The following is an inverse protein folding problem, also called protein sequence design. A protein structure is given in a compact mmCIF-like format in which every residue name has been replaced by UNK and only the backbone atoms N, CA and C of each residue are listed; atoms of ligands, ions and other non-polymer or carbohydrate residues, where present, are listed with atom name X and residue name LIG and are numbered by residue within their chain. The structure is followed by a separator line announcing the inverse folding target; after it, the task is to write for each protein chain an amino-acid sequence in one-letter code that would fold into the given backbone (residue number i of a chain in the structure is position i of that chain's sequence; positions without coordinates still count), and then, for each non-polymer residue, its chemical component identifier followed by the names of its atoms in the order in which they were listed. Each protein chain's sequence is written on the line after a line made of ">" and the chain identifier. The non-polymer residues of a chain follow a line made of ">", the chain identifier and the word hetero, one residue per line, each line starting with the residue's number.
data_IF_846515331679
#
_entry.id   IF_846515331679
#
_cell.length_a   1.000
_cell.length_b   1.000
_cell.length_c   1.000
_cell.angle_alpha   90.00
_cell.angle_beta   90.00
_cell.angle_gamma   90.00
#
_symmetry.space_group_name_H-M   'P 1'
#
loop_
_entity.id
_entity.type
_entity.pdbx_description
1 polymer ?
#
# COMPACT_ATOMS: atom_id res chain seq x y z
N UNK A 1 -43.95 -18.15 -20.84
CA UNK A 1 -42.58 -17.59 -20.15
C UNK A 1 -42.62 -17.51 -18.72
N UNK A 2 -41.87 -18.20 -18.37
CA UNK A 2 -41.67 -17.68 -16.64
C UNK A 2 -40.68 -16.48 -16.68
N UNK A 3 -40.40 -15.81 -15.69
CA UNK A 3 -39.37 -14.68 -16.10
C UNK A 3 -38.15 -14.80 -16.25
N UNK A 4 -37.84 -16.55 -15.37
CA UNK A 4 -36.56 -17.26 -15.37
C UNK A 4 -35.81 -17.75 -16.67
N UNK A 5 -36.94 -17.67 -17.59
CA UNK A 5 -36.32 -17.82 -19.26
C UNK A 5 -35.74 -17.06 -19.88
N UNK A 6 -35.92 -15.63 -19.23
CA UNK A 6 -35.24 -14.57 -19.91
C UNK A 6 -33.87 -14.07 -19.19
N UNK A 7 -33.64 -15.25 -18.20
CA UNK A 7 -32.54 -14.41 -17.18
C UNK A 7 -31.11 -15.41 -17.77
N UNK A 8 -30.12 -15.07 -18.04
CA UNK A 8 -28.61 -15.92 -18.73
C UNK A 8 -28.44 -16.61 -17.60
N UNK A 9 -29.00 -17.53 -16.79
CA UNK A 9 -28.70 -18.57 -16.04
C UNK A 9 -27.80 -19.61 -16.01
N UNK A 10 -27.39 -20.19 -17.08
CA UNK A 10 -26.09 -21.10 -17.65
C UNK A 10 -24.90 -20.43 -17.74
N UNK A 11 -24.96 -19.13 -17.34
CA UNK A 11 -23.26 -18.56 -17.06
C UNK A 11 -23.26 -17.99 -15.77
N UNK A 12 -24.29 -17.83 -14.84
CA UNK A 12 -24.10 -17.78 -13.29
C UNK A 12 -24.81 -18.74 -12.50
N UNK A 13 -25.41 -20.27 -12.61
CA UNK A 13 -25.46 -20.97 -11.85
C UNK A 13 -25.09 -22.05 -12.81
N UNK A 14 -23.91 -23.07 -11.84
CA UNK A 14 -23.03 -23.69 -11.99
C UNK A 14 -22.71 -24.82 -10.70
N UNK A 15 -23.40 -25.79 -10.59
CA UNK A 15 -23.01 -26.89 -9.55
C UNK A 15 -21.25 -27.10 -9.74
N UNK A 16 -21.34 -27.59 -11.13
CA UNK A 16 -19.90 -28.48 -11.13
C UNK A 16 -18.54 -27.33 -10.87
N UNK A 17 -19.03 -25.76 -10.36
CA UNK A 17 -18.15 -24.61 -10.13
C UNK A 17 -18.00 -24.27 -8.67
N UNK A 18 -19.14 -24.97 -7.61
CA UNK A 18 -19.26 -24.32 -6.68
C UNK A 18 -18.38 -25.20 -5.58
N UNK A 19 -17.79 -25.38 -4.85
CA UNK A 19 -16.68 -25.80 -4.10
C UNK A 19 -17.43 -25.60 -2.63
N UNK A 20 -16.20 -25.80 -1.63
CA UNK A 20 -17.09 -25.12 -0.30
C UNK A 20 -18.28 -23.94 -0.07
N UNK A 21 -17.77 -23.18 -0.91
CA UNK A 21 -18.80 -21.84 -0.70
C UNK A 21 -19.03 -21.22 -2.20
N UNK A 22 -20.23 -21.08 -2.13
CA UNK A 22 -20.75 -19.69 -3.47
C UNK A 22 -20.06 -18.43 -3.36
N UNK A 23 -20.72 -18.01 -4.52
CA UNK A 23 -20.33 -16.15 -4.11
C UNK A 23 -20.71 -16.26 -3.38
N UNK A 24 -20.71 -14.47 -3.02
CA UNK A 24 -21.34 -13.80 -1.91
C UNK A 24 -22.66 -13.44 -2.55
N UNK A 25 -23.65 -13.33 -1.78
CA UNK A 25 -24.89 -12.48 -2.38
C UNK A 25 -26.06 -12.31 -1.61
N UNK A 26 -26.83 -11.27 -1.89
CA UNK A 26 -27.32 -10.76 -0.98
C UNK A 26 -28.73 -12.19 -0.47
N UNK A 27 -29.07 -11.88 0.76
CA UNK A 27 -29.93 -13.15 1.29
C UNK A 27 -31.50 -12.20 1.28
N UNK A 28 -32.37 -13.51 1.36
CA UNK A 28 -33.66 -12.78 1.38
C UNK A 28 -34.44 -12.34 2.32
N UNK A 29 -33.44 -12.07 3.26
CA UNK A 29 -34.18 -11.20 4.99
C UNK A 29 -34.55 -9.69 4.35
N UNK A 30 -35.57 -9.23 4.94
CA UNK A 30 -35.83 -7.67 4.97
C UNK A 30 -34.89 -6.87 5.85
N UNK A 31 -33.37 -6.79 5.48
CA UNK A 31 -32.47 -5.70 5.58
C UNK A 31 -33.20 -3.90 5.46
N UNK A 32 -32.54 -3.70 6.96
CA UNK A 32 -32.96 -2.58 7.32
C UNK A 32 -31.75 -1.32 7.04
N UNK A 33 -31.60 -1.03 4.98
CA UNK A 33 -30.74 -0.83 4.62
C UNK A 33 -30.44 1.25 5.99
N UNK A 34 -31.52 1.78 6.22
CA UNK A 34 -31.53 2.79 6.38
C UNK A 34 -30.96 2.91 8.30
N UNK A 35 -30.50 1.76 8.33
CA UNK A 35 -29.71 1.39 9.91
C UNK A 35 -28.29 1.28 9.89
N UNK A 36 -28.00 0.78 8.36
CA UNK A 36 -26.74 0.68 8.21
C UNK A 36 -25.65 1.79 8.82
N UNK A 37 -24.32 1.37 9.19
CA UNK A 37 -23.43 2.58 8.97
C UNK A 37 -23.02 2.53 7.58
N UNK A 38 -22.56 3.75 7.61
CA UNK A 38 -22.09 4.41 6.12
C UNK A 38 -21.10 3.10 5.35
N UNK A 39 -19.93 2.43 5.61
CA UNK A 39 -19.43 1.53 5.55
C UNK A 39 -20.26 0.29 4.97
N UNK A 40 -21.19 -0.37 6.10
CA UNK A 40 -21.61 -1.69 5.97
C UNK A 40 -22.87 -1.13 4.72
N UNK A 41 -23.49 0.19 4.50
CA UNK A 41 -24.15 0.73 3.38
C UNK A 41 -23.42 0.45 2.05
N UNK A 42 -22.29 1.05 2.44
CA UNK A 42 -21.61 0.74 0.97
C UNK A 42 -21.22 -0.58 0.31
N UNK A 43 -20.58 -1.38 1.28
CA UNK A 43 -20.40 -2.81 0.95
C UNK A 43 -22.06 -3.27 0.44
N UNK A 44 -22.70 -3.60 1.36
CA UNK A 44 -24.18 -3.57 1.01
C UNK A 44 -24.62 -3.33 -0.42
N UNK A 45 -24.38 -1.88 -0.79
CA UNK A 45 -24.81 -1.88 -2.58
C UNK A 45 -23.87 -2.01 -3.44
N UNK A 46 -22.47 -2.72 -2.96
CA UNK A 46 -21.73 -3.21 -3.66
C UNK A 46 -21.76 -4.64 -4.34
N UNK A 47 -21.98 -5.35 -3.10
CA UNK A 47 -22.88 -7.18 -3.71
C UNK A 47 -24.03 -6.89 -4.33
N UNK A 48 -25.10 -6.22 -3.67
CA UNK A 48 -26.53 -6.00 -4.16
C UNK A 48 -26.38 -5.81 -5.74
N UNK A 49 -25.60 -4.49 -6.48
CA UNK A 49 -25.38 -4.41 -7.84
C UNK A 49 -24.69 -5.34 -8.40
N UNK A 50 -23.71 -5.79 -7.69
CA UNK A 50 -22.85 -6.74 -8.48
C UNK A 50 -23.96 -7.90 -8.75
N UNK A 51 -24.74 -8.68 -7.86
CA UNK A 51 -25.84 -9.41 -7.86
C UNK A 51 -26.62 -9.55 -8.93
N UNK A 52 -27.56 -7.95 -8.99
CA UNK A 52 -28.46 -7.55 -9.72
C UNK A 52 -27.43 -7.48 -11.66
N UNK A 53 -26.19 -7.03 -11.84
CA UNK A 53 -25.87 -6.43 -12.78
C UNK A 53 -25.23 -8.28 -13.63
N UNK A 54 -25.27 -9.19 -12.75
CA UNK A 54 -25.13 -10.66 -13.74
C UNK A 54 -26.23 -10.93 -14.60
N UNK A 55 -27.69 -10.98 -13.83
CA UNK A 55 -28.60 -10.48 -14.52
C UNK A 55 -29.27 -9.57 -15.87
N UNK A 56 -28.40 -8.82 -16.03
CA UNK A 56 -28.62 -7.79 -17.13
C UNK A 56 -27.89 -8.52 -18.24
N UNK A 57 -28.45 -7.91 -19.72
CA UNK A 57 -27.52 -8.57 -20.65
C UNK A 57 -26.29 -7.78 -21.16
N UNK A 58 -25.81 -8.24 -21.46
CA UNK A 58 -24.15 -7.78 -22.12
C UNK A 58 -24.33 -6.24 -22.31
N UNK A 59 -22.85 -5.62 -22.05
CA UNK A 59 -22.38 -4.28 -22.72
C UNK A 59 -22.34 -4.28 -24.41
N UNK A 60 -23.32 -3.70 -25.15
CA UNK A 60 -22.58 -4.02 -26.66
C UNK A 60 -21.90 -2.28 -27.15
N UNK A 61 -20.75 -2.22 -27.41
CA UNK A 61 -19.74 -1.43 -28.27
C UNK A 61 -19.77 -1.51 -29.33
N UNK A 62 -19.60 0.27 -30.13
CA UNK A 62 -19.43 0.08 -31.60
C UNK A 62 -17.74 0.44 -31.93
N UNK A 63 -16.97 -0.41 -31.95
CA UNK A 63 -15.63 -0.01 -32.28
C UNK A 63 -15.05 0.46 -33.39
N UNK A 64 -14.72 1.68 -33.81
CA UNK A 64 -14.46 1.75 -34.89
C UNK A 64 -12.94 2.16 -34.86
N UNK A 65 -11.89 1.34 -35.56
CA UNK A 65 -10.82 1.87 -36.26
C UNK A 65 -10.48 2.51 -37.46
N UNK A 66 -9.69 3.77 -37.39
CA UNK A 66 -9.66 4.31 -38.67
C UNK A 66 -7.91 4.23 -39.07
N UNK A 67 -7.89 3.97 -40.18
CA UNK A 67 -6.53 3.77 -40.73
C UNK A 67 -6.12 5.05 -41.65
N UNK A 68 -5.10 5.94 -41.54
CA UNK A 68 -4.89 7.28 -42.16
C UNK A 68 -3.56 7.11 -42.62
N UNK A 69 -3.53 7.03 -44.23
CA UNK A 69 -2.07 6.97 -44.61
C UNK A 69 -1.43 8.32 -44.92
N UNK A 70 -0.87 9.22 -44.28
CA UNK A 70 0.08 10.47 -44.62
C UNK A 70 1.43 10.08 -45.32
N UNK A 71 1.73 10.44 -46.98
CA UNK A 71 2.96 10.16 -47.55
C UNK A 71 3.00 8.27 -47.52
N UNK A 72 3.86 8.19 -46.24
CA UNK A 72 4.40 6.20 -46.90
C UNK A 72 3.95 5.81 -45.16
N UNK A 73 3.53 6.86 -44.42
CA UNK A 73 3.35 6.34 -42.88
C UNK A 73 1.86 6.18 -42.61
N UNK A 74 1.34 5.00 -42.18
CA UNK A 74 0.43 4.45 -41.74
C UNK A 74 0.05 4.77 -40.38
N UNK A 75 -1.16 5.92 -40.05
CA UNK A 75 -1.54 5.95 -38.44
C UNK A 75 -2.85 5.06 -38.05
N UNK A 76 -3.11 4.65 -36.96
CA UNK A 76 -4.15 3.74 -36.99
C UNK A 76 -4.50 4.94 -35.19
N UNK A 77 -6.04 5.23 -35.59
CA UNK A 77 -7.19 6.03 -34.46
C UNK A 77 -7.99 4.79 -34.34
N UNK A 78 -8.34 4.32 -33.03
CA UNK A 78 -9.50 3.88 -32.33
C UNK A 78 -10.28 4.70 -31.27
N UNK A 79 -12.07 4.59 -31.87
CA UNK A 79 -12.59 5.00 -30.66
C UNK A 79 -13.56 4.08 -30.56
N UNK A 80 -14.23 3.96 -29.13
CA UNK A 80 -15.23 2.72 -28.90
C UNK A 80 -16.48 4.18 -28.26
N UNK A 81 -17.62 3.42 -29.14
CA UNK A 81 -18.91 4.05 -28.22
C UNK A 81 -19.87 2.78 -27.66
N UNK A 82 -20.50 3.22 -26.17
CA UNK A 82 -21.45 2.50 -25.86
C UNK A 82 -22.55 2.54 -26.31
N UNK A 83 -23.28 1.47 -27.37
CA UNK A 83 -24.70 1.43 -27.98
C UNK A 83 -25.68 1.07 -27.14
N UNK A 84 -25.17 -0.24 -25.68
CA UNK A 84 -26.51 -0.84 -25.46
C UNK A 84 -25.71 -1.13 -24.01
N UNK A 85 -25.98 -0.28 -22.68
CA UNK A 85 -25.37 -0.53 -21.43
C UNK A 85 -25.20 -1.50 -20.59
N UNK A 86 -26.25 -2.34 -21.05
CA UNK A 86 -26.86 -3.88 -20.36
C UNK A 86 -26.51 -3.83 -18.92
N UNK A 87 -25.45 -4.76 -18.74
CA UNK A 87 -24.85 -4.70 -17.00
C UNK A 87 -24.43 -3.53 -16.09
N UNK A 88 -23.57 -2.69 -17.32
CA UNK A 88 -22.95 -1.36 -17.00
C UNK A 88 -23.96 -0.34 -16.52
N UNK A 89 -25.10 -0.24 -16.68
CA UNK A 89 -26.42 0.16 -16.43
C UNK A 89 -26.88 0.85 -14.64
N UNK A 90 -26.00 -0.89 -14.50
CA UNK A 90 -26.42 -1.11 -13.21
C UNK A 90 -25.63 0.08 -12.27
N UNK A 91 -24.20 0.40 -12.83
CA UNK A 91 -23.25 1.23 -12.37
C UNK A 91 -23.87 2.43 -12.50
N UNK A 92 -24.75 3.13 -13.06
CA UNK A 92 -24.76 4.40 -13.32
C UNK A 92 -24.59 5.01 -15.25
N UNK A 93 -23.79 3.63 -15.64
CA UNK A 93 -23.16 3.91 -16.69
C UNK A 93 -23.86 3.41 -18.09
N UNK A 94 -24.37 5.16 -18.71
CA UNK A 94 -25.21 5.06 -19.77
C UNK A 94 -24.50 5.70 -20.98
N UNK A 95 -24.93 5.40 -22.08
CA UNK A 95 -24.74 5.92 -23.33
C UNK A 95 -24.59 7.67 -23.08
N UNK A 96 -23.61 7.62 -23.34
CA UNK A 96 -23.17 9.75 -23.03
C UNK A 96 -23.82 9.94 -24.68
N UNK A 97 -24.61 10.99 -24.93
CA UNK A 97 -24.69 11.26 -26.34
C UNK A 97 -23.56 12.23 -27.29
N UNK A 98 -23.81 12.33 -28.35
CA UNK A 98 -22.51 12.81 -29.27
C UNK A 98 -22.45 14.29 -28.35
N UNK A 99 -21.31 14.32 -27.40
CA UNK A 99 -21.10 15.73 -27.13
C UNK A 99 -20.05 15.93 -25.89
N UNK A 100 -20.08 15.30 -25.09
CA UNK A 100 -19.33 15.22 -23.66
C UNK A 100 -18.97 13.78 -22.99
N UNK A 101 -17.09 13.78 -23.41
CA UNK A 101 -16.98 12.59 -22.14
C UNK A 101 -15.35 13.60 -21.51
N UNK A 102 -15.95 13.72 -20.60
CA UNK A 102 -14.44 14.12 -19.70
C UNK A 102 -14.35 13.00 -19.08
N UNK A 103 -13.22 12.86 -19.91
CA UNK A 103 -12.42 11.49 -18.93
C UNK A 103 -11.00 11.40 -18.89
N UNK A 104 -10.36 12.00 -18.55
CA UNK A 104 -8.46 11.78 -18.73
C UNK A 104 -8.28 9.60 -18.30
N UNK A 105 -7.48 9.12 -18.68
CA UNK A 105 -6.85 7.62 -18.71
C UNK A 105 -7.68 6.77 -18.86
N UNK A 106 -7.59 6.62 -20.50
CA UNK A 106 -6.82 5.11 -20.88
C UNK A 106 -6.60 5.24 -21.98
N UNK A 107 -5.48 5.63 -22.77
CA UNK A 107 -5.19 5.13 -24.34
C UNK A 107 -5.76 6.01 -25.17
N UNK A 108 -6.69 6.75 -24.75
CA UNK A 108 -7.33 7.60 -26.73
C UNK A 108 -8.66 6.20 -26.93
N UNK A 109 -9.05 5.08 -26.37
CA UNK A 109 -10.03 4.20 -26.89
C UNK A 109 -11.59 4.59 -26.36
N UNK A 110 -11.76 5.62 -25.71
CA UNK A 110 -13.27 6.05 -25.41
C UNK A 110 -13.49 7.39 -26.30
N UNK A 111 -12.67 7.74 -26.76
CA UNK A 111 -13.30 8.80 -28.09
C UNK A 111 -14.35 8.39 -29.17
N UNK A 112 -15.22 9.29 -28.68
CA UNK A 112 -16.08 9.41 -30.03
C UNK A 112 -15.22 9.94 -31.39
N UNK A 113 -15.34 8.79 -32.14
CA UNK A 113 -15.02 8.91 -33.53
C UNK A 113 -16.09 9.90 -34.44
N UNK A 114 -15.96 10.49 -35.27
CA UNK A 114 -17.24 11.21 -36.42
C UNK A 114 -17.56 9.84 -36.99
N UNK A 115 -18.45 10.22 -37.95
CA UNK A 115 -18.55 8.79 -38.77
C UNK A 115 -17.82 9.60 -40.18
N UNK A 116 -16.92 8.46 -40.60
CA UNK A 116 -15.94 8.43 -41.67
C UNK A 116 -16.53 7.40 -42.83
N UNK A 117 -15.95 7.71 -43.95
CA UNK A 117 -16.29 7.05 -44.76
C UNK A 117 -15.14 5.81 -45.93
N UNK A 118 -15.08 4.85 -46.10
CA UNK A 118 -13.91 4.88 -46.92
C UNK A 118 -13.27 5.54 -47.91
N UNK A 119 -12.11 5.92 -47.98
CA UNK A 119 -11.35 6.47 -48.92
C UNK A 119 -11.54 8.16 -49.32
N UNK A 120 -12.64 8.69 -47.98
CA UNK A 120 -12.61 9.65 -47.78
C UNK A 120 -10.89 10.75 -47.37
N UNK A 121 -11.30 11.54 -48.30
CA UNK A 121 -9.96 12.48 -48.17
C UNK A 121 -9.92 13.18 -46.86
N UNK A 122 -8.75 13.55 -46.12
CA UNK A 122 -8.52 14.42 -44.79
C UNK A 122 -7.50 15.51 -44.88
N UNK A 123 -7.62 16.31 -44.68
CA UNK A 123 -6.53 17.15 -44.48
C UNK A 123 -5.70 16.93 -44.08
N UNK A 124 -3.86 16.58 -43.31
CA UNK A 124 -3.69 17.15 -42.50
C UNK A 124 -3.07 18.79 -41.97
N UNK A 125 -3.65 18.71 -40.98
CA UNK A 125 -3.32 20.04 -40.18
C UNK A 125 -2.37 20.66 -39.37
N UNK A 126 -1.69 19.64 -38.83
CA UNK A 126 -0.53 19.36 -38.53
C UNK A 126 0.41 18.16 -37.80
N UNK A 127 1.84 17.98 -37.52
CA UNK A 127 2.38 17.00 -37.55
C UNK A 127 3.62 17.19 -36.37
N UNK A 128 2.90 16.40 -35.01
CA UNK A 128 3.72 16.42 -33.82
C UNK A 128 4.52 15.30 -33.66
N UNK A 129 5.95 15.31 -33.12
CA UNK A 129 6.75 14.32 -32.74
C UNK A 129 6.77 14.76 -30.99
N UNK A 130 6.07 13.46 -30.48
CA UNK A 130 5.94 12.93 -29.23
C UNK A 130 7.26 12.19 -28.44
N UNK A 131 8.37 13.47 -27.93
CA UNK A 131 9.04 12.36 -27.00
C UNK A 131 8.33 11.90 -25.80
N UNK A 132 8.34 10.62 -25.21
CA UNK A 132 8.36 9.66 -24.57
C UNK A 132 9.53 9.50 -23.64
N UNK A 133 9.03 9.15 -22.22
CA UNK A 133 10.28 8.56 -21.37
C UNK A 133 9.16 7.75 -20.49
N UNK A 134 10.30 6.56 -20.43
CA UNK A 134 9.61 5.07 -19.66
C UNK A 134 9.72 5.27 -18.33
N UNK A 135 8.49 4.94 -17.65
CA UNK A 135 8.03 5.36 -16.25
C UNK A 135 8.23 3.97 -15.62
N UNK A 136 8.67 4.08 -14.16
CA UNK A 136 9.52 2.80 -13.46
C UNK A 136 7.98 2.28 -13.12
N UNK A 137 8.08 1.21 -12.94
CA UNK A 137 6.50 0.52 -12.07
C UNK A 137 5.98 1.16 -11.10
N UNK A 138 4.77 1.10 -11.05
CA UNK A 138 3.81 1.72 -9.78
C UNK A 138 4.17 1.12 -8.35
N UNK A 139 4.30 1.83 -7.59
CA UNK A 139 4.60 1.15 -6.11
C UNK A 139 2.86 0.34 -5.74
N UNK A 140 2.99 -0.75 -4.85
CA UNK A 140 2.02 -1.88 -4.89
C UNK A 140 1.21 -0.80 -3.78
N UNK A 141 -0.35 -0.58 -4.21
CA UNK A 141 -1.59 -0.06 -3.19
C UNK A 141 -2.06 -1.57 -2.43
N UNK A 142 -2.85 -1.68 -1.45
CA UNK A 142 -3.56 -2.91 -0.95
C UNK A 142 -4.27 -3.66 -1.78
N UNK A 143 -5.05 -2.75 -2.63
CA UNK A 143 -5.29 -3.41 -3.65
C UNK A 143 -5.16 -3.96 -4.78
N UNK A 144 -3.42 -3.63 -5.61
CA UNK A 144 -2.84 -4.05 -6.36
C UNK A 144 -2.15 -5.34 -5.53
N UNK A 145 -1.41 -5.11 -4.25
CA UNK A 145 -1.24 -6.19 -3.93
C UNK A 145 -1.63 -7.29 -3.39
N UNK A 146 -2.77 -7.61 -3.21
CA UNK A 146 -3.97 -8.47 -3.42
C UNK A 146 -4.21 -9.18 -4.22
N UNK A 147 -4.00 -7.99 -5.40
CA UNK A 147 -4.04 -8.78 -6.40
C UNK A 147 -3.08 -9.55 -7.27
N UNK A 148 -1.51 -8.89 -6.61
CA UNK A 148 -0.58 -9.61 -7.14
C UNK A 148 -0.90 -10.55 -6.39
N UNK A 149 -0.92 -11.15 -4.95
CA UNK A 149 -1.12 -12.02 -4.13
C UNK A 149 -1.95 -13.47 -4.72
N UNK A 150 -3.34 -12.86 -5.33
CA UNK A 150 -4.12 -13.99 -5.98
C UNK A 150 -3.34 -14.20 -7.65
N UNK A 151 -2.79 -13.25 -8.17
CA UNK A 151 -2.19 -13.87 -9.63
C UNK A 151 -0.79 -14.14 -9.24
N UNK A 152 0.06 -14.65 -8.19
CA UNK A 152 1.14 -15.07 -8.14
C UNK A 152 1.54 -15.80 -8.76
N UNK A 153 0.71 -17.23 -9.07
CA UNK A 153 1.00 -18.39 -9.96
C UNK A 153 1.64 -17.74 -11.06
N UNK A 154 1.71 -16.73 -11.67
CA UNK A 154 1.79 -15.96 -13.20
C UNK A 154 3.37 -15.32 -12.48
N UNK A 155 4.11 -15.84 -11.10
CA UNK A 155 5.12 -15.69 -10.81
C UNK A 155 6.47 -16.63 -11.48
N UNK A 156 5.41 -17.88 -11.86
CA UNK A 156 5.88 -19.28 -10.98
C UNK A 156 5.98 -19.70 -13.16
N UNK A 157 7.45 -20.12 -12.76
CA UNK A 157 7.41 -20.88 -14.84
C UNK A 157 7.05 -22.22 -15.12
N UNK A 158 6.61 -23.23 -13.84
CA UNK A 158 6.59 -25.04 -13.83
C UNK A 158 5.06 -24.85 -13.87
N UNK A 159 4.46 -24.78 -14.80
CA UNK A 159 3.14 -25.03 -15.17
C UNK A 159 2.62 -25.68 -14.25
N UNK A 160 3.18 -27.26 -13.80
CA UNK A 160 2.46 -27.77 -12.90
C UNK A 160 1.87 -26.80 -11.18
N UNK A 161 3.47 -26.46 -11.03
CA UNK A 161 2.90 -25.14 -10.11
C UNK A 161 2.02 -24.23 -10.31
N UNK A 162 1.88 -23.43 -11.23
CA UNK A 162 1.44 -22.91 -11.49
C UNK A 162 -0.78 -22.72 -11.43
N UNK A 163 -0.49 -24.09 -12.05
CA UNK A 163 -1.93 -24.77 -12.08
C UNK A 163 -2.06 -24.78 -10.86
N UNK A 164 -1.50 -25.50 -9.67
CA UNK A 164 -1.43 -25.47 -7.98
C UNK A 164 -2.07 -24.32 -7.71
N UNK A 165 -1.40 -23.21 -8.28
CA UNK A 165 -1.59 -21.83 -7.31
C UNK A 165 -2.79 -21.08 -8.09
N UNK A 166 -3.47 -21.81 -9.31
CA UNK A 166 -4.40 -21.01 -9.83
C UNK A 166 -5.02 -20.37 -9.07
N UNK A 167 -6.09 -21.22 -8.34
CA UNK A 167 -7.12 -20.94 -7.41
C UNK A 167 -6.76 -20.09 -6.10
N UNK A 168 -5.94 -20.82 -5.47
CA UNK A 168 -5.09 -20.51 -4.33
C UNK A 168 -4.58 -19.07 -4.04
N UNK A 169 -3.54 -18.72 -5.04
CA UNK A 169 -2.85 -17.62 -4.64
C UNK A 169 -1.54 -18.00 -3.96
N UNK A 170 -1.06 -16.58 -3.62
CA UNK A 170 0.04 -16.65 -2.06
C UNK A 170 -1.58 -16.52 -1.21
N UNK A 171 -2.10 -17.61 -0.28
CA UNK A 171 -2.73 -17.71 0.93
C UNK A 171 -4.56 -17.21 -0.07
N UNK A 172 -5.37 -17.98 1.33
CA UNK A 172 -6.74 -18.11 1.09
C UNK A 172 -6.97 -16.86 0.74
N UNK A 173 -7.97 -16.19 -0.02
CA UNK A 173 -9.14 -15.05 0.29
C UNK A 173 -9.09 -14.40 1.81
N UNK A 174 -9.55 -15.22 2.96
CA UNK A 174 -10.18 -14.75 4.01
C UNK A 174 -8.15 -14.40 4.82
N UNK A 175 -7.41 -14.54 4.38
CA UNK A 175 -6.39 -14.49 4.74
C UNK A 175 -5.21 -13.72 4.47
N UNK A 176 -5.44 -12.78 3.00
CA UNK A 176 -4.80 -12.02 2.51
C UNK A 176 -4.55 -10.32 3.34
N UNK A 177 -5.86 -9.96 3.32
CA UNK A 177 -5.98 -8.70 4.02
C UNK A 177 -5.11 -8.75 5.08
N UNK A 178 -5.57 -9.96 6.24
CA UNK A 178 -4.70 -10.21 7.55
C UNK A 178 -2.88 -10.04 7.69
N UNK A 179 -3.20 -10.80 6.64
CA UNK A 179 -1.02 -10.93 6.40
C UNK A 179 -0.93 -9.15 5.94
N UNK A 180 -1.86 -8.73 4.99
CA UNK A 180 -1.13 -7.19 4.77
C UNK A 180 -1.00 -6.42 5.87
N UNK A 181 -1.95 -5.86 7.06
CA UNK A 181 -2.11 -5.79 8.23
C UNK A 181 -1.14 -6.34 9.08
N UNK A 182 -0.63 -7.33 8.74
CA UNK A 182 0.06 -7.84 9.75
C UNK A 182 1.69 -7.71 9.76
N UNK A 183 1.76 -7.47 8.11
CA UNK A 183 3.05 -6.82 8.25
C UNK A 183 3.15 -5.41 8.39
N UNK A 184 2.41 -4.62 8.00
CA UNK A 184 2.53 -3.06 9.30
C UNK A 184 2.63 -2.94 9.93
N UNK A 185 1.51 -4.09 10.83
CA UNK A 185 1.50 -4.17 12.56
C UNK A 185 3.13 -4.32 12.96
N UNK A 186 3.82 -5.53 12.21
CA UNK A 186 5.18 -5.82 12.61
C UNK A 186 6.24 -5.06 12.38
N UNK A 187 5.96 -3.62 11.31
CA UNK A 187 6.65 -2.96 11.19
C UNK A 187 7.35 -3.04 9.80
N UNK A 188 6.98 -4.47 8.96
CA UNK A 188 8.30 -4.60 7.94
C UNK A 188 7.53 -3.61 6.35
N UNK A 189 6.36 -3.15 6.58
CA UNK A 189 5.99 -2.44 5.54
C UNK A 189 4.84 -0.97 6.27
N UNK A 190 5.02 0.36 5.30
CA UNK A 190 4.44 1.54 5.85
C UNK A 190 3.12 1.54 4.64
N UNK A 191 1.75 2.35 4.91
CA UNK A 191 1.34 3.43 4.05
C UNK A 191 1.31 4.40 4.44
N UNK A 192 2.44 4.62 2.66
CA UNK A 192 2.73 6.08 1.91
C UNK A 192 1.72 6.22 1.40
N UNK A 193 0.99 7.33 1.96
CA UNK A 193 -0.42 7.82 1.03
C UNK A 193 -1.32 6.24 0.42
N UNK A 194 -1.48 6.45 -0.78
CA UNK A 194 -2.21 5.56 -1.18
C UNK A 194 -1.15 3.92 -1.89
N UNK A 195 -0.49 4.10 -1.22
CA UNK A 195 0.87 3.16 -1.76
C UNK A 195 1.27 2.15 -0.39
N UNK A 196 2.45 1.32 -0.33
CA UNK A 196 2.90 0.57 0.18
C UNK A 196 4.34 0.73 0.42
N UNK A 197 5.33 1.40 1.26
CA UNK A 197 6.54 1.03 1.33
C UNK A 197 6.86 0.01 2.46
N UNK A 198 8.04 -0.66 1.97
CA UNK A 198 8.81 -1.36 2.71
C UNK A 198 9.60 -0.78 3.68
N UNK A 199 9.55 -0.66 5.15
CA UNK A 199 10.75 -0.27 5.58
C UNK A 199 11.88 -0.44 5.87
N UNK A 200 12.33 0.23 6.59
CA UNK A 200 14.46 -0.18 7.00
C UNK A 200 14.06 -1.50 7.24
N UNK A 201 13.71 -2.01 8.42
CA UNK A 201 13.42 -3.17 8.86
C UNK A 201 12.81 -4.63 8.05
N UNK A 202 12.03 -3.95 6.89
CA UNK A 202 11.53 -4.75 5.69
C UNK A 202 12.44 -5.26 5.31
N UNK A 203 13.36 -4.06 4.72
CA UNK A 203 14.59 -4.59 3.47
C UNK A 203 15.49 -4.99 4.12
N UNK A 204 15.59 -5.13 5.51
CA UNK A 204 17.45 -5.58 6.16
C UNK A 204 16.53 -7.07 6.61
N UNK A 205 15.10 -7.74 6.73
CA UNK A 205 14.83 -8.65 6.68
C UNK A 205 14.87 -9.93 5.25
N UNK A 206 14.48 -8.75 4.02
CA UNK A 206 14.86 -9.16 2.73
C UNK A 206 16.35 -9.29 2.41
N UNK A 207 17.17 -8.49 2.67
CA UNK A 207 18.70 -8.59 1.93
C UNK A 207 19.46 -9.53 3.10
N UNK A 208 18.76 -9.99 4.41
CA UNK A 208 19.51 -10.93 5.31
C UNK A 208 18.94 -12.28 4.48
N UNK A 209 17.73 -12.76 3.91
CA UNK A 209 17.31 -13.59 3.82
C UNK A 209 17.73 -14.44 2.18
N UNK A 210 18.12 -13.05 1.35
CA UNK A 210 18.45 -12.78 -0.26
C UNK A 210 17.80 -13.92 -0.87
N UNK A 211 18.03 -14.83 -1.65
CA UNK A 211 17.45 -15.54 -2.70
C UNK A 211 16.87 -16.77 -2.19
N UNK A 212 16.76 -16.84 -0.63
CA UNK A 212 16.22 -18.01 0.02
C UNK A 212 15.02 -18.19 -0.72
N UNK A 213 14.71 -19.87 -0.58
CA UNK A 213 12.91 -20.21 -0.62
C UNK A 213 12.21 -19.69 0.12
N UNK A 214 12.16 -19.10 1.46
CA UNK A 214 10.90 -18.47 1.97
C UNK A 214 10.81 -17.05 1.28
N UNK A 215 11.87 -16.19 0.54
CA UNK A 215 11.21 -15.20 -0.50
C UNK A 215 10.61 -15.40 -2.13
N UNK A 216 10.54 -16.50 -2.26
CA UNK A 216 9.82 -16.82 -3.41
C UNK A 216 8.68 -17.71 -3.29
N UNK A 217 7.71 -16.74 -4.70
CA UNK A 217 6.35 -17.71 -4.55
C UNK A 217 6.38 -19.10 -5.27
N UNK A 218 7.21 -19.80 -5.57
CA UNK A 218 7.57 -20.75 -6.27
C UNK A 218 6.94 -21.63 -4.74
N UNK A 219 7.96 -21.73 -3.42
CA UNK A 219 8.07 -22.64 -2.37
C UNK A 219 6.64 -22.74 -2.02
N UNK A 220 5.31 -21.72 -2.22
CA UNK A 220 4.09 -21.92 -1.70
C UNK A 220 3.22 -22.63 -2.54
N UNK A 221 3.47 -22.88 -4.13
CA UNK A 221 2.96 -23.47 -4.92
C UNK A 221 3.14 -24.97 -4.92
N UNK A 222 4.86 -24.88 -4.15
CA UNK A 222 4.97 -26.51 -3.70
C UNK A 222 4.15 -26.87 -3.00
N UNK A 223 3.95 -26.26 -1.90
CA UNK A 223 2.90 -26.48 -0.73
C UNK A 223 1.86 -26.86 -0.94
N UNK A 224 1.42 -25.89 -1.52
CA UNK A 224 -0.29 -25.90 -2.04
C UNK A 224 -0.50 -27.06 -2.92
N UNK A 225 0.18 -27.25 -3.83
CA UNK A 225 0.39 -29.11 -4.76
C UNK A 225 0.39 -30.20 -3.83
N UNK A 226 1.02 -29.85 -2.95
CA UNK A 226 1.57 -30.96 -1.93
C UNK A 226 0.47 -31.44 -1.00
N UNK A 227 0.06 -30.13 -0.56
CA UNK A 227 -1.63 -30.02 0.44
C UNK A 227 -2.94 -30.39 -0.61
N UNK A 228 -3.14 -30.35 -1.66
CA UNK A 228 -3.85 -30.88 -2.44
C UNK A 228 -3.58 -32.79 -2.84
N UNK A 229 -2.10 -33.16 -3.04
CA UNK A 229 -2.12 -34.76 -2.76
C UNK A 229 -2.40 -34.92 -1.61
N UNK A 230 -1.91 -34.44 -0.44
CA UNK A 230 -2.77 -34.88 0.81
C UNK A 230 -3.97 -34.94 0.65
N UNK A 231 -4.72 -34.15 0.64
CA UNK A 231 -6.54 -34.34 0.23
C UNK A 231 -7.05 -35.35 -0.52
N UNK A 232 -5.94 -35.82 -1.66
CA UNK A 232 -6.30 -36.39 -2.48
C UNK A 232 -6.17 -37.98 -2.01
N UNK A 233 -5.80 -38.10 -0.78
CA UNK A 233 -5.00 -39.49 0.14
C UNK A 233 -3.59 -40.32 -1.07
N UNK A 234 -2.89 -39.12 -2.12
CA UNK A 234 -1.80 -39.60 -2.50
C UNK A 234 -0.39 -39.47 -1.73
N UNK A 235 -0.50 -38.35 -0.75
CA UNK A 235 0.37 -38.33 0.40
C UNK A 235 0.22 -38.16 1.31
N UNK A 236 1.16 -38.53 2.51
CA UNK A 236 0.72 -38.74 4.16
C UNK A 236 1.05 -36.90 5.12
N UNK A 237 0.05 -37.28 5.18
CA UNK A 237 0.54 -35.80 6.65
C UNK A 237 1.91 -35.75 7.22
N UNK A 238 2.20 -37.56 7.87
CA UNK A 238 3.04 -37.44 8.09
C UNK A 238 4.70 -37.63 7.34
N UNK A 239 4.70 -37.69 6.75
CA UNK A 239 5.73 -37.54 5.37
C UNK A 239 5.80 -35.87 5.44
N UNK A 240 5.13 -35.08 4.89
CA UNK A 240 4.96 -33.48 4.83
C UNK A 240 5.62 -32.75 5.91
N UNK A 241 4.94 -33.38 7.02
CA UNK A 241 5.61 -32.54 8.16
C UNK A 241 6.92 -33.05 8.60
N UNK A 242 7.50 -33.96 7.99
CA UNK A 242 8.79 -34.75 8.28
C UNK A 242 9.67 -33.49 7.71
N UNK A 243 9.26 -33.22 5.99
CA UNK A 243 9.86 -32.30 5.25
C UNK A 243 9.75 -30.89 5.71
N UNK A 244 8.91 -30.16 6.62
CA UNK A 244 8.59 -29.04 6.77
C UNK A 244 9.72 -28.87 8.32
N UNK A 245 9.80 -29.81 8.90
CA UNK A 245 11.10 -29.50 9.96
C UNK A 245 12.03 -30.06 9.43
N UNK A 246 12.22 -30.80 8.23
CA UNK A 246 13.78 -31.00 7.89
C UNK A 246 14.06 -29.22 7.32
N UNK A 247 13.32 -28.51 6.49
CA UNK A 247 13.60 -27.43 5.96
C UNK A 247 13.64 -26.64 6.87
N UNK A 248 13.22 -26.72 8.09
CA UNK A 248 13.27 -25.67 8.82
C UNK A 248 14.23 -25.96 9.61
N UNK A 249 14.98 -27.19 10.00
CA UNK A 249 16.36 -26.89 10.80
C UNK A 249 17.44 -26.71 9.60
N UNK A 250 17.27 -27.00 8.69
CA UNK A 250 18.16 -26.35 7.66
C UNK A 250 18.44 -24.98 7.26
N UNK A 251 17.13 -24.23 7.03
CA UNK A 251 17.07 -22.68 7.35
C UNK A 251 17.66 -22.28 8.65
N UNK A 252 17.47 -22.72 9.89
CA UNK A 252 18.10 -22.51 11.08
C UNK A 252 19.39 -22.58 10.63
N UNK A 253 20.09 -23.85 10.36
CA UNK A 253 21.67 -23.79 10.31
C UNK A 253 22.04 -22.88 9.64
N UNK A 254 21.57 -22.55 8.52
CA UNK A 254 22.07 -21.66 7.25
C UNK A 254 22.06 -19.82 8.19
N UNK A 255 20.95 -19.46 8.40
CA UNK A 255 20.94 -18.31 9.28
C UNK A 255 21.26 -18.55 10.07
N UNK A 256 21.91 -18.93 11.11
CA UNK A 256 23.25 -19.27 12.26
C UNK A 256 24.59 -19.15 11.69
N UNK A 257 24.77 -19.74 10.35
CA UNK A 257 26.28 -19.55 9.70
C UNK A 257 26.41 -18.10 9.19
N UNK A 258 25.28 -17.68 8.00
CA UNK A 258 25.16 -16.16 7.69
C UNK A 258 24.72 -14.96 8.27
N UNK A 259 24.41 -15.15 9.33
CA UNK A 259 24.20 -14.38 10.49
C UNK A 259 25.36 -13.90 11.66
N UNK A 260 26.10 -14.78 11.68
CA UNK A 260 27.44 -14.81 12.94
C UNK A 260 27.58 -13.52 13.25
N UNK A 261 28.30 -12.71 12.31
CA UNK A 261 28.72 -11.87 11.77
C UNK A 261 27.88 -10.35 11.52
N UNK A 262 26.47 -10.84 11.41
CA UNK A 262 25.51 -9.64 10.76
C UNK A 262 25.65 -8.79 12.12
N UNK A 263 25.87 -7.58 12.46
CA UNK A 263 25.48 -6.36 13.17
C UNK A 263 24.31 -5.59 12.94
N UNK A 264 23.52 -5.71 13.27
CA UNK A 264 22.65 -4.70 12.78
C UNK A 264 22.78 -3.59 13.57
N UNK A 265 23.40 -2.72 12.69
CA UNK A 265 23.69 -1.19 13.38
C UNK A 265 22.33 -0.11 13.69
N UNK A 266 22.16 -0.51 14.86
CA UNK A 266 21.41 0.07 15.78
C UNK A 266 21.81 1.32 15.71
N UNK A 267 21.24 2.60 16.00
CA UNK A 267 21.33 4.27 16.35
C UNK A 267 21.66 3.92 17.54
N UNK A 268 22.74 3.70 18.32
CA UNK A 268 22.86 4.16 19.68
C UNK A 268 22.98 5.30 20.04
N UNK A 269 21.71 5.63 21.03
CA UNK A 269 21.50 7.02 21.17
C UNK A 269 21.98 7.54 22.70
N UNK A 270 23.00 6.97 23.10
CA UNK A 270 23.87 6.91 24.40
C UNK A 270 23.15 6.30 25.75
N UNK A 271 23.76 6.14 26.93
CA UNK A 271 23.23 5.48 28.28
C UNK A 271 21.63 5.83 28.79
N UNK A 272 21.19 5.01 29.21
CA UNK A 272 19.35 4.70 29.80
C UNK A 272 19.73 5.63 30.96
N UNK A 273 18.86 6.93 31.24
CA UNK A 273 18.80 7.49 32.37
C UNK A 273 18.86 6.98 33.52
N UNK A 274 17.88 6.16 33.71
CA UNK A 274 17.49 5.14 34.36
C UNK A 274 18.33 3.78 34.81
N UNK A 275 19.19 3.16 33.88
CA UNK A 275 19.50 2.30 33.88
C UNK A 275 21.04 1.82 33.50
N UNK A 276 21.63 2.86 32.59
CA UNK A 276 22.78 2.69 31.87
C UNK A 276 22.76 2.06 31.02
N UNK A 277 21.89 1.62 30.35
CA UNK A 277 21.76 0.09 29.24
C UNK A 277 21.61 1.08 27.59
N UNK A 278 22.42 1.00 26.66
CA UNK A 278 22.09 1.10 25.77
C UNK A 278 20.39 1.84 25.38
N UNK A 279 20.09 2.93 25.06
CA UNK A 279 19.01 3.43 24.00
C UNK A 279 18.81 3.07 22.37
N UNK A 280 18.41 2.44 22.21
CA UNK A 280 18.26 2.02 20.58
C UNK A 280 16.83 2.52 20.04
N UNK A 281 16.98 2.62 18.94
CA UNK A 281 16.07 3.66 17.92
C UNK A 281 15.16 2.36 17.47
N UNK A 282 13.54 2.59 17.58
CA UNK A 282 12.77 1.66 16.97
C UNK A 282 11.95 2.59 16.19
N UNK A 283 10.65 1.96 15.50
CA UNK A 283 10.10 2.61 14.59
C UNK A 283 8.79 3.62 15.55
N UNK A 284 8.90 3.05 16.57
CA UNK A 284 7.63 3.99 17.81
C UNK A 284 8.09 5.24 18.91
N UNK A 285 9.55 4.86 19.20
CA UNK A 285 10.51 5.60 20.12
C UNK A 285 11.61 5.25 20.08
N UNK A 286 12.37 6.00 20.78
CA UNK A 286 13.41 5.76 21.47
C UNK A 286 13.77 5.13 23.11
N UNK A 287 14.07 3.87 22.70
CA UNK A 287 13.83 3.10 23.77
C UNK A 287 14.55 2.12 24.38
N UNK A 288 14.86 2.33 25.94
CA UNK A 288 16.08 1.73 26.78
C UNK A 288 16.03 -0.14 26.27
N UNK A 289 17.38 -0.71 26.02
CA UNK A 289 17.43 -1.82 25.68
C UNK A 289 18.10 -2.91 26.78
N UNK A 290 17.06 -3.21 27.72
CA UNK A 290 17.43 -3.44 28.76
C UNK A 290 16.99 -5.61 28.23
N UNK A 291 18.43 -6.34 28.49
CA UNK A 291 17.60 -7.61 28.22
C UNK A 291 16.78 -8.62 29.41
N UNK A 292 16.52 -7.90 30.22
CA UNK A 292 15.72 -8.61 31.37
C UNK A 292 14.37 -8.09 31.28
N UNK A 293 13.51 -8.98 31.82
CA UNK A 293 11.46 -8.88 31.58
C UNK A 293 11.04 -8.68 33.07
N UNK A 294 10.60 -7.27 33.42
CA UNK A 294 10.14 -6.10 32.39
C UNK A 294 11.87 -5.03 33.13
N UNK A 295 12.24 -5.03 31.79
CA UNK A 295 13.62 -3.97 31.59
C UNK A 295 12.74 -2.80 32.10
N UNK A 296 13.86 -1.55 32.59
CA UNK A 296 13.63 -0.18 33.01
C UNK A 296 12.20 0.68 32.48
N UNK A 297 11.85 0.27 31.45
CA UNK A 297 10.76 1.08 30.35
C UNK A 297 11.00 2.14 29.98
N UNK A 298 11.89 2.66 30.12
CA UNK A 298 12.32 4.20 29.29
C UNK A 298 12.16 4.14 28.01
N UNK A 299 11.25 5.01 27.52
CA UNK A 299 11.11 5.11 25.73
C UNK A 299 10.48 6.54 25.71
N UNK A 300 11.33 7.72 24.73
CA UNK A 300 10.88 8.78 23.94
C UNK A 300 10.57 8.58 22.62
N UNK A 301 9.07 8.96 23.06
CA UNK A 301 8.16 8.14 21.60
C UNK A 301 8.59 9.47 20.51
N UNK A 302 8.57 9.16 19.35
CA UNK A 302 9.01 10.08 17.72
C UNK A 302 7.72 10.69 18.23
N UNK A 303 6.67 10.65 17.94
CA UNK A 303 5.21 11.42 17.49
C UNK A 303 4.92 12.17 18.96
N UNK A 304 4.98 13.44 18.86
CA UNK A 304 4.69 14.40 19.50
C UNK A 304 3.98 15.79 19.10
N UNK A 305 2.67 16.19 18.97
CA UNK A 305 2.14 16.87 19.03
C UNK A 305 2.30 17.11 17.19
N UNK A 306 2.16 16.22 16.66
CA UNK A 306 1.92 16.14 14.91
C UNK A 306 3.52 16.45 14.30
N UNK A 307 4.79 15.94 15.55
CA UNK A 307 6.01 16.45 14.68
C UNK A 307 6.45 14.94 14.95
N UNK A 308 7.54 14.58 14.43
CA UNK A 308 8.40 13.41 14.54
C UNK A 308 9.71 13.40 15.16
N UNK A 309 9.92 13.41 15.72
CA UNK A 309 11.17 13.34 16.84
C UNK A 309 12.53 13.68 16.49
N UNK A 310 13.44 13.97 16.06
CA UNK A 310 14.78 13.82 15.44
C UNK A 310 15.69 13.06 16.68
N UNK A 311 16.24 12.26 16.22
CA UNK A 311 17.26 11.51 16.77
C UNK A 311 17.95 12.42 17.74
N UNK A 312 18.96 13.92 17.11
CA UNK A 312 19.06 14.80 17.94
C UNK A 312 19.02 15.17 19.05
N UNK A 313 17.55 15.42 19.11
CA UNK A 313 16.68 16.20 20.03
C UNK A 313 16.65 14.75 21.06
N UNK A 314 16.58 14.24 20.78
CA UNK A 314 16.52 12.53 21.53
C UNK A 314 17.74 12.15 22.18
N UNK A 315 18.49 12.47 21.72
CA UNK A 315 20.08 12.15 22.74
C UNK A 315 20.44 13.03 23.52
N UNK A 316 19.95 14.58 23.14
CA UNK A 316 19.92 16.01 23.98
C UNK A 316 19.30 15.56 25.46
N UNK A 317 17.69 15.42 25.33
CA UNK A 317 17.06 14.44 26.07
C UNK A 317 17.66 14.04 26.82
N UNK A 318 18.28 12.72 26.54
CA UNK A 318 18.80 11.67 27.46
C UNK A 318 19.96 12.18 28.22
N UNK A 319 20.80 12.78 27.41
CA UNK A 319 21.96 13.55 27.94
C UNK A 319 21.84 14.76 29.02
N UNK A 320 21.26 15.72 28.92
CA UNK A 320 20.67 16.96 29.24
C UNK A 320 19.28 16.75 30.83
N UNK A 321 18.40 15.81 30.23
CA UNK A 321 17.05 16.14 30.74
C UNK A 321 16.24 17.06 30.40
N UNK A 322 16.60 17.96 29.33
CA UNK A 322 16.15 19.12 28.87
C UNK A 322 16.39 19.74 27.35
N UNK A 323 15.84 19.47 26.46
CA UNK A 323 16.35 20.38 25.51
C UNK A 323 16.91 22.22 25.85
N UNK A 324 17.68 22.72 25.65
CA UNK A 324 18.77 24.38 25.80
C UNK A 324 17.63 25.09 24.83
N UNK A 325 17.54 24.20 23.63
CA UNK A 325 16.77 25.36 22.57
C UNK A 325 15.21 25.12 21.88
N UNK A 326 13.93 25.71 21.91
CA UNK A 326 13.16 25.68 21.25
C UNK A 326 12.64 24.88 20.32
N UNK A 327 12.48 23.32 20.27
CA UNK A 327 12.01 22.57 19.07
C UNK A 327 11.28 23.38 18.60
N UNK A 328 11.32 23.40 17.24
CA UNK A 328 10.07 24.29 16.30
C UNK A 328 9.25 23.01 15.40
N UNK A 329 8.37 23.60 15.42
CA UNK A 329 7.72 22.40 13.95
C UNK A 329 6.45 21.54 15.16
N UNK A 330 5.96 21.49 15.90
CA UNK A 330 4.77 21.17 16.70
C UNK A 330 3.62 21.69 16.39
N UNK A 331 2.23 21.15 16.17
CA UNK A 331 1.00 21.58 15.90
C UNK A 331 0.22 21.61 17.00
N UNK A 332 -0.48 22.80 17.31
CA UNK A 332 -1.24 22.73 17.94
C UNK A 332 -2.39 22.67 17.89
N UNK A 333 -3.21 22.42 19.02
CA UNK A 333 -5.19 21.83 18.30
C UNK A 333 -5.57 22.44 17.28
N UNK A 334 -4.87 24.10 17.03
CA UNK A 334 -5.59 24.79 15.85
C UNK A 334 -5.15 24.56 14.75
N UNK A 335 -3.95 23.47 14.69
CA UNK A 335 -3.03 22.79 13.46
C UNK A 335 -1.97 23.84 13.32
N UNK A 336 -1.80 25.42 13.69
CA UNK A 336 -0.72 25.98 13.94
C UNK A 336 0.82 25.55 14.52
N UNK A 337 1.65 25.96 13.49
CA UNK A 337 2.80 25.26 13.91
C UNK A 337 3.78 26.30 15.50
N UNK A 338 4.19 25.57 16.18
CA UNK A 338 4.74 26.23 17.36
C UNK A 338 5.80 26.06 17.74
N UNK A 339 6.60 26.20 18.13
CA UNK A 339 8.28 25.96 19.01
C UNK A 339 8.09 26.09 20.60
N UNK A 340 8.75 24.59 21.18
CA UNK A 340 8.68 24.52 22.75
C UNK A 340 9.48 23.92 23.01
N UNK A 341 10.50 24.23 24.57
CA UNK A 341 11.55 23.48 25.11
C UNK A 341 10.88 22.45 25.37
N UNK A 342 11.70 21.25 25.65
CA UNK A 342 10.84 19.68 25.96
C UNK A 342 11.80 19.47 27.15
N UNK A 343 11.06 18.48 28.38
CA UNK A 343 11.88 18.03 29.36
C UNK A 343 11.40 16.86 29.62
N UNK A 344 12.40 15.85 30.45
CA UNK A 344 11.83 14.43 30.72
C UNK A 344 11.40 14.76 31.87
N UNK A 345 10.17 14.08 31.76
CA UNK A 345 9.25 14.45 33.31
C UNK A 345 9.08 12.88 33.98
N UNK A 346 9.02 12.16 35.23
CA UNK A 346 8.57 11.07 35.80
C UNK A 346 6.77 11.48 36.30
N UNK A 347 5.91 10.47 36.01
CA UNK A 347 4.94 10.60 36.33
C UNK A 347 4.68 10.42 37.69
N UNK A 348 3.25 10.22 37.82
CA UNK A 348 3.19 9.72 39.78
C UNK A 348 3.44 7.62 39.66
N UNK A 349 3.47 6.94 38.41
CA UNK A 349 3.74 6.17 38.24
C UNK A 349 5.00 5.70 37.91
N UNK A 350 6.01 6.55 38.10
CA UNK A 350 7.18 6.35 37.85
C UNK A 350 7.40 5.83 36.44
N UNK A 351 6.89 6.61 35.26
CA UNK A 351 7.73 6.38 33.99
C UNK A 351 7.86 7.22 33.36
N UNK A 352 8.78 7.86 32.96
CA UNK A 352 9.26 8.77 31.75
C UNK A 352 8.48 9.27 30.63
N UNK A 353 8.30 10.41 30.60
CA UNK A 353 7.32 10.96 29.55
C UNK A 353 8.24 12.25 28.59
N UNK A 354 8.31 12.62 27.59
CA UNK A 354 8.43 13.64 27.29
C UNK A 354 7.46 14.81 27.44
N UNK A 355 7.58 15.90 28.54
CA UNK A 355 6.56 17.21 28.56
C UNK A 355 7.08 18.71 27.60
N UNK A 356 6.18 19.35 27.23
CA UNK A 356 6.76 20.98 27.21
C UNK A 356 7.58 21.37 28.43
N UNK A 357 8.83 22.02 28.25
CA UNK A 357 9.01 22.65 29.94
C UNK A 357 8.63 24.34 29.53
N UNK A 358 7.68 24.76 29.36
CA UNK A 358 6.95 25.86 28.95
C UNK A 358 5.21 25.80 29.62
N UNK A 359 5.27 26.93 30.31
CA UNK A 359 4.08 26.72 30.99
C UNK A 359 2.77 26.55 29.94
N UNK A 360 2.69 27.79 29.24
CA UNK A 360 1.99 28.26 27.80
C UNK A 360 1.57 27.13 26.82
N UNK A 361 2.81 25.99 26.66
CA UNK A 361 2.93 25.11 26.06
C UNK A 361 2.11 24.09 26.67
N UNK A 362 1.85 23.54 28.27
CA UNK A 362 1.43 22.49 28.88
C UNK A 362 -0.05 22.56 28.72
N UNK A 363 -0.49 23.87 28.57
CA UNK A 363 -1.98 24.28 28.72
C UNK A 363 -2.81 24.62 27.48
N UNK A 364 -2.36 24.42 26.53
CA UNK A 364 -2.70 24.46 25.35
C UNK A 364 -2.79 25.85 24.96
N UNK A 365 -2.46 26.65 25.46
CA UNK A 365 -3.15 28.08 25.33
C UNK A 365 -1.83 28.65 24.26
N UNK A 366 -2.65 29.80 23.33
CA UNK A 366 -1.84 30.54 22.50
C UNK A 366 -0.51 30.80 22.88
N UNK A 367 0.58 30.07 21.71
CA UNK A 367 1.61 30.58 21.58
C UNK A 367 1.93 32.37 22.21
N UNK A 368 3.24 32.43 23.36
CA UNK A 368 3.07 33.52 23.19
C UNK A 368 3.39 34.53 22.26
N UNK A 369 3.06 35.64 21.79
CA UNK A 369 3.20 36.74 20.80
C UNK A 369 4.78 37.56 21.07
N UNK A 370 5.36 36.46 20.96
CA UNK A 370 6.93 36.64 21.18
C UNK A 370 7.32 37.89 19.54
N UNK A 371 7.61 38.85 19.16
CA UNK A 371 7.93 39.37 17.86
C UNK A 371 9.62 38.82 17.59
N UNK A 372 9.94 37.62 16.99
CA UNK A 372 11.06 36.79 16.18
C UNK A 372 10.35 36.38 15.31
N UNK A 373 9.53 36.91 14.54
CA UNK A 373 9.17 37.21 12.96
C UNK A 373 10.26 37.54 12.01
N UNK A 374 10.86 38.21 12.41
CA UNK A 374 11.95 39.16 11.83
C UNK A 374 13.42 38.18 11.76
N UNK A 375 13.73 37.09 12.51
CA UNK A 375 15.10 36.29 12.59
C UNK A 375 15.02 34.76 11.36
N UNK A 376 13.46 34.22 11.14
CA UNK A 376 14.03 33.36 10.66
C UNK A 376 13.68 34.00 8.92
N UNK A 377 13.55 35.28 8.65
CA UNK A 377 13.41 35.71 7.46
C UNK A 377 14.97 36.06 6.63
N UNK A 378 15.67 36.35 7.81
CA UNK A 378 17.14 37.02 7.61
C UNK A 378 18.33 35.75 7.23
N UNK A 379 18.06 34.72 7.69
CA UNK A 379 18.87 33.54 7.74
C UNK A 379 18.66 32.54 6.04
N UNK A 380 17.23 33.12 5.51
CA UNK A 380 17.27 32.50 3.96
C UNK A 380 17.61 33.38 2.72
N UNK A 381 17.85 34.92 3.41
CA UNK A 381 18.55 35.65 2.45
C UNK A 381 19.98 35.55 2.33
N UNK A 382 20.75 35.38 3.00
CA UNK A 382 22.09 35.05 3.14
C UNK A 382 22.85 33.85 2.64
N UNK A 383 22.40 33.07 1.56
CA UNK A 383 22.89 32.05 0.93
C UNK A 383 22.52 31.93 -0.40
N UNK A 384 22.13 32.96 -1.05
CA UNK A 384 21.62 33.45 -2.12
C UNK A 384 22.65 34.15 -3.85
N UNK A 385 23.80 34.22 -3.09
CA UNK A 385 24.55 34.86 -4.47
C UNK A 385 26.35 34.16 -4.10
N UNK A 386 26.96 33.67 -5.03
CA UNK A 386 27.69 33.69 -5.62
C UNK A 386 28.41 32.24 -6.17
N UNK A 387 28.14 32.34 -7.38
CA UNK A 387 29.15 31.32 -8.33
C UNK A 387 28.80 31.79 -9.59
N UNK A 388 29.03 33.11 -10.13
CA UNK A 388 29.63 33.46 -11.57
C UNK A 388 31.34 33.65 -11.69
N UNK A 389 31.29 32.52 -12.35
CA UNK A 389 32.35 32.73 -13.42
C UNK A 389 33.47 31.97 -13.30
N UNK A 390 34.85 31.23 -13.32
CA UNK A 390 36.28 31.46 -13.73
C UNK A 390 36.18 30.46 -15.13
N UNK A 391 36.89 30.97 -15.93
CA UNK A 391 36.97 30.04 -17.25
C UNK A 391 38.67 30.73 -17.27
N UNK A 392 39.67 29.40 -18.07
CA UNK A 392 41.05 29.22 -18.09
C UNK A 392 41.42 28.72 -17.41
N UNK A 393 42.32 27.51 -17.76
CA UNK A 393 43.56 26.73 -17.95
C UNK A 393 43.26 25.44 -19.56
#
# INVERSE_FOLDING_TARGET
>A
MQGLDLLPLGRVVNDEKVGDHHAIIPTNAAHKVEKMGDDDRRIYDLVVRRFLAIFHPEAEFENTRVETTVESHTFRTSGRVLIVPGWRGVYGELPEGDGDADGEDDGGRDQALPRLEQGERALVTAVESKEKETSPPGRYSDASLLGVMEGAGKLVDDEELREAMTESGIGTPATRAAIIERLIDVGYVERDGRSLAPTEKGMNVIRLLGDHPLTQPVLTGEWEHRLGRIEAGEESREAFMGDIAAFARETIEMLDTTLKDVRIPRANLGPCPVCGNDIVENRKGYSCWAREDPGCGFVIWKAKAGKQMPAAVARELIQTGRTERPVTGFRGRTGRAFRARLALVQNEDGRWRVEFDEPWAKEGAKAPETDDAEQAAAGAAADGGASGGAAAA
#
